data_IF_896477428861
#
_entry.id   IF_896477428861
#
_cell.length_a   1.000
_cell.length_b   1.000
_cell.length_c   1.000
_cell.angle_alpha   90.00
_cell.angle_beta   90.00
_cell.angle_gamma   90.00
#
_symmetry.space_group_name_H-M   'P 1'
#
loop_
_entity.id
_entity.type
_entity.pdbx_description
1 polymer ?
#
# COMPACT_ATOMS: atom_id res chain seq x y z
N UNK A 1 10.04 -2.01 10.38
CA UNK A 1 9.89 -1.56 9.29
C UNK A 1 9.80 -0.39 8.91
N UNK A 2 10.93 -0.23 7.87
CA UNK A 2 11.13 1.68 7.16
C UNK A 2 9.65 2.17 5.91
N UNK A 3 9.38 3.25 5.38
CA UNK A 3 8.78 3.39 4.30
C UNK A 3 9.33 2.42 3.09
N UNK A 4 10.71 2.71 2.83
CA UNK A 4 11.23 1.83 1.16
C UNK A 4 10.59 0.35 1.37
N UNK A 5 11.27 -0.68 2.34
CA UNK A 5 10.69 -1.97 2.95
C UNK A 5 8.99 -2.08 2.76
N UNK A 6 8.31 -0.69 2.93
CA UNK A 6 6.50 -1.50 2.72
C UNK A 6 6.02 -1.20 1.58
N UNK A 7 7.17 0.00 0.87
CA UNK A 7 6.82 0.17 -0.64
C UNK A 7 7.63 -1.61 -1.51
N UNK A 8 8.20 -1.94 -1.02
CA UNK A 8 8.65 -2.92 -1.72
C UNK A 8 7.96 -4.31 -1.55
N UNK A 9 7.30 -4.55 -0.38
CA UNK A 9 6.65 -5.60 0.02
C UNK A 9 5.43 -5.09 -0.66
N UNK A 10 4.69 -4.10 -0.94
CA UNK A 10 3.54 -3.51 -1.49
C UNK A 10 4.03 -4.30 -3.08
N UNK A 11 4.92 -3.51 -4.03
CA UNK A 11 5.22 -4.16 -5.68
C UNK A 11 5.47 -5.65 -5.15
N UNK A 12 5.88 -6.84 -4.40
CA UNK A 12 5.67 -7.80 -4.61
C UNK A 12 4.33 -8.62 -4.08
N UNK A 13 3.14 -7.61 -4.01
CA UNK A 13 1.56 -7.75 -4.38
C UNK A 13 1.16 -8.04 -2.50
N UNK A 14 2.13 -7.36 -1.74
CA UNK A 14 1.34 -7.35 -0.47
C UNK A 14 0.31 -6.73 -0.04
N UNK A 15 -0.46 -6.80 0.65
CA UNK A 15 -1.82 -6.13 0.82
C UNK A 15 -1.47 -5.11 2.74
N UNK A 16 -1.31 -4.17 2.28
CA UNK A 16 -1.57 -2.80 3.30
C UNK A 16 -3.01 -2.77 3.95
N UNK A 17 -3.73 -3.18 5.08
CA UNK A 17 -4.73 -2.95 5.16
C UNK A 17 -5.14 -2.28 6.51
N UNK A 18 -5.99 -1.12 6.95
CA UNK A 18 -7.04 -0.98 8.53
C UNK A 18 -7.94 -2.15 8.37
N UNK A 19 -7.26 -2.08 9.84
CA UNK A 19 -8.75 -3.43 10.58
C UNK A 19 -9.55 -2.70 11.49
N UNK A 20 -9.79 -1.20 11.54
CA UNK A 20 -10.14 -0.47 12.85
C UNK A 20 -9.09 -0.03 14.03
N UNK A 21 -8.25 -1.37 14.36
CA UNK A 21 -7.07 -1.32 15.36
C UNK A 21 -6.01 -0.77 14.84
N UNK A 22 -5.98 -0.48 13.57
CA UNK A 22 -4.37 -0.17 12.76
C UNK A 22 -4.02 -1.09 11.39
N UNK A 23 -2.60 -0.29 11.12
CA UNK A 23 -2.39 -0.90 9.58
C UNK A 23 -1.79 -2.41 9.62
N UNK A 24 -2.13 -3.09 8.94
CA UNK A 24 -1.43 -4.05 8.44
C UNK A 24 -0.91 -4.48 7.40
N UNK A 25 0.34 -4.83 7.00
CA UNK A 25 0.50 -5.30 5.78
C UNK A 25 0.60 -6.74 5.75
N UNK A 26 0.25 -7.13 5.17
CA UNK A 26 -0.01 -8.92 4.68
C UNK A 26 0.64 -9.35 3.55
N UNK A 27 1.49 -10.50 3.89
CA UNK A 27 1.51 -11.53 2.64
C UNK A 27 0.63 -12.12 2.13
N UNK A 28 0.89 -12.31 0.40
CA UNK A 28 0.13 -13.04 -0.77
C UNK A 28 -0.16 -14.38 -0.03
N UNK A 29 -1.42 -14.86 0.08
CA UNK A 29 -2.05 -16.06 0.32
C UNK A 29 -1.66 -17.33 0.31
N UNK A 30 -0.47 -17.91 0.69
CA UNK A 30 -0.02 -18.95 -0.05
C UNK A 30 -0.44 -20.46 0.86
N UNK A 31 -1.35 -21.38 0.04
CA UNK A 31 -1.78 -22.64 0.06
C UNK A 31 -1.01 -23.18 1.52
N UNK A 32 -1.35 -23.59 2.23
CA UNK A 32 -1.22 -24.91 3.66
C UNK A 32 -0.16 -23.76 4.40
N UNK A 33 0.61 -22.42 4.14
CA UNK A 33 1.55 -21.51 4.83
C UNK A 33 0.59 -20.44 5.95
N UNK A 34 1.39 -20.03 6.48
CA UNK A 34 1.05 -18.85 7.45
C UNK A 34 1.35 -17.85 6.63
N UNK A 35 0.23 -16.90 6.78
CA UNK A 35 0.66 -15.48 5.41
C UNK A 35 1.47 -15.18 7.06
N UNK A 36 2.35 -14.38 6.35
CA UNK A 36 3.07 -12.95 7.47
C UNK A 36 2.10 -12.06 6.93
N UNK A 37 2.59 -11.18 8.98
CA UNK A 37 1.94 -10.11 8.26
C UNK A 37 2.61 -9.12 9.60
N UNK A 38 2.44 -7.72 9.21
CA UNK A 38 3.53 -6.73 9.87
C UNK A 38 2.33 -5.53 10.35
N UNK A 39 2.03 -5.46 11.41
CA UNK A 39 1.61 -4.30 11.73
C UNK A 39 2.65 -2.71 11.56
N UNK A 40 1.85 -1.85 11.10
CA UNK A 40 2.52 -0.68 10.59
C UNK A 40 1.90 0.47 11.16
N UNK A 41 2.87 1.53 12.16
CA UNK A 41 2.41 2.42 12.66
C UNK A 41 1.65 3.56 11.74
N UNK A 42 0.57 4.14 12.48
CA UNK A 42 -0.24 4.74 11.25
C UNK A 42 0.51 5.82 10.62
N UNK A 43 1.41 6.65 11.95
CA UNK A 43 1.99 7.90 11.40
C UNK A 43 2.95 7.20 10.42
N UNK A 44 3.64 6.53 9.83
CA UNK A 44 3.82 5.74 8.75
C UNK A 44 3.06 5.89 6.89
N UNK A 45 2.12 4.92 7.16
CA UNK A 45 0.91 5.26 6.47
C UNK A 45 0.60 6.58 6.14
N UNK A 46 -0.09 7.60 7.35
CA UNK A 46 -0.05 8.83 6.54
C UNK A 46 0.93 9.34 6.10
N UNK A 47 2.07 9.40 6.29
CA UNK A 47 3.00 10.44 5.71
C UNK A 47 3.04 9.66 3.93
N UNK A 48 3.23 8.36 3.96
CA UNK A 48 2.98 7.80 2.55
C UNK A 48 2.00 8.01 1.86
N UNK A 49 0.81 8.55 2.37
CA UNK A 49 -0.65 9.02 1.92
C UNK A 49 -0.22 10.49 1.66
N UNK A 50 0.46 11.18 2.23
CA UNK A 50 0.38 12.41 2.17
C UNK A 50 1.28 12.84 1.19
N UNK A 51 2.44 12.29 0.80
CA UNK A 51 3.66 11.74 -0.01
C UNK A 51 2.82 11.40 -1.82
N UNK A 52 1.45 10.90 -1.34
CA UNK A 52 1.12 10.35 -2.79
C UNK A 52 1.69 9.05 -3.31
N UNK A 53 2.12 8.31 -2.85
CA UNK A 53 3.25 6.81 -2.53
C UNK A 53 2.31 5.96 -2.57
N UNK A 54 0.56 6.02 -1.72
CA UNK A 54 -0.26 5.11 -1.31
C UNK A 54 -1.64 6.29 -1.38
N UNK A 55 -2.71 5.24 -1.53
CA UNK A 55 -4.07 5.69 -1.87
C UNK A 55 -4.72 4.59 -0.67
N UNK A 56 -5.36 5.37 0.23
CA UNK A 56 -6.44 4.55 0.97
C UNK A 56 -7.37 4.54 0.19
N UNK A 57 -8.05 3.59 0.13
CA UNK A 57 -9.47 2.48 -1.04
C UNK A 57 -10.23 2.17 0.08
N UNK A 58 -11.95 2.55 0.66
CA UNK A 58 -12.69 1.85 1.35
C UNK A 58 -13.77 0.58 0.10
N UNK A 59 -13.32 -0.27 -0.35
CA UNK A 59 -14.45 -0.62 -0.69
C UNK A 59 -15.95 -1.09 -0.05
N UNK A 60 -15.56 -1.52 0.77
CA UNK A 60 -16.50 -1.86 2.07
C UNK A 60 -16.11 -1.77 3.35
N UNK A 61 -16.10 -2.53 4.42
CA UNK A 61 -15.60 -2.28 5.93
C UNK A 61 -14.31 -2.37 6.27
N UNK A 62 -13.54 -2.55 5.31
CA UNK A 62 -11.92 -2.71 5.76
C UNK A 62 -11.45 -1.41 4.59
N UNK A 63 -10.42 -0.73 5.14
CA UNK A 63 -9.66 0.05 4.72
C UNK A 63 -8.48 -0.43 3.92
N UNK A 64 -8.12 -0.27 2.84
CA UNK A 64 -6.83 -1.03 1.96
C UNK A 64 -6.14 0.19 1.43
N UNK A 65 -4.89 0.17 1.43
CA UNK A 65 -4.13 1.18 0.63
C UNK A 65 -3.34 0.21 -0.72
N UNK A 66 -3.62 1.38 -1.88
CA UNK A 66 -2.85 0.52 -2.93
C UNK A 66 -1.83 1.39 -3.35
N UNK A 67 -0.77 1.22 -3.45
CA UNK A 67 0.62 1.54 -4.25
C UNK A 67 -0.20 2.58 -5.25
N UNK A 68 -0.08 3.55 -5.10
CA UNK A 68 0.27 4.79 -6.34
C UNK A 68 1.28 4.24 -7.03
N UNK A 69 1.78 3.27 -8.05
CA UNK A 69 2.37 3.74 -8.73
C UNK A 69 2.49 5.15 -9.39
N UNK A 70 3.36 5.81 -9.41
CA UNK A 70 3.52 6.92 -9.75
C UNK A 70 3.66 6.56 -11.49
N UNK A 71 2.21 6.72 -11.92
CA UNK A 71 2.38 6.65 -13.68
C UNK A 71 2.57 8.28 -13.61
N UNK A 72 4.38 7.52 -14.48
CA UNK A 72 4.95 8.55 -15.23
C UNK A 72 3.78 9.12 -15.80
N UNK A 73 3.49 11.22 -15.79
CA UNK A 73 3.15 11.14 -16.43
C UNK A 73 3.25 11.60 -17.98
N UNK A 74 2.96 10.11 -18.90
CA UNK A 74 2.93 10.11 -19.95
C UNK A 74 2.31 11.44 -20.54
N UNK A 75 2.48 12.29 -20.64
CA UNK A 75 2.46 13.70 -21.21
C UNK A 75 1.75 13.33 -22.63
N UNK A 76 0.58 13.27 -22.85
CA UNK A 76 -0.24 13.42 -24.31
C UNK A 76 -0.03 15.05 -24.55
N UNK A 77 1.02 15.04 -25.77
CA UNK A 77 0.30 16.53 -26.63
C UNK A 77 1.85 17.48 -26.19
N UNK A 78 2.16 17.61 -27.39
CA UNK A 78 3.25 18.61 -28.59
C UNK A 78 3.27 18.11 -29.18
N UNK A 79 2.02 18.33 -30.28
CA UNK A 79 1.91 19.62 -31.40
C UNK A 79 3.15 19.05 -32.51
N UNK A 80 2.34 19.03 -33.63
CA UNK A 80 2.84 19.32 -34.82
C UNK A 80 1.65 19.64 -36.21
#
# INVERSE_FOLDING_TARGET
MTEPEIIEHLREGWTLTNRGTGWYLTAPKVPYRKSKQYQIPERVVSAMEKDGIIKTVMPYLTIRAELLEQQNPSIPANEV
#
